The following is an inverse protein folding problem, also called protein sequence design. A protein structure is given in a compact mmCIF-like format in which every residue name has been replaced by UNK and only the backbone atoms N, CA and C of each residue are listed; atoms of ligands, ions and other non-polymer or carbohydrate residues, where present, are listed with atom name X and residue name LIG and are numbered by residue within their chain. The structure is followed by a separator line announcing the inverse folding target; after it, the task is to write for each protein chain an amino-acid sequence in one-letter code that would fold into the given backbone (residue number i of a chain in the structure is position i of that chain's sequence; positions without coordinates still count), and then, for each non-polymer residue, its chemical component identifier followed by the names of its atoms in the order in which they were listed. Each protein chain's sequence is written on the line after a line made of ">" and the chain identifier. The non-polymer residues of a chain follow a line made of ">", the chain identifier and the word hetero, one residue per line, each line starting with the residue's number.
data_IF_594201124279
#
_entry.id   IF_594201124279
#
_cell.length_a   1.000
_cell.length_b   1.000
_cell.length_c   1.000
_cell.angle_alpha   90.00
_cell.angle_beta   90.00
_cell.angle_gamma   90.00
#
_symmetry.space_group_name_H-M   'P 1'
#
loop_
_entity.id
_entity.type
_entity.pdbx_description
1 polymer ?
#
# COMPACT_ATOMS: atom_id res chain seq x y z
N UNK A 1 -52.98 47.87 20.96
CA UNK A 1 -52.11 47.68 19.92
C UNK A 1 -51.09 46.49 20.38
N UNK A 2 -51.44 45.14 20.36
CA UNK A 2 -50.72 43.93 20.01
C UNK A 2 -51.38 42.56 20.21
N UNK A 3 -52.02 41.75 19.41
CA UNK A 3 -52.47 40.75 18.85
C UNK A 3 -51.77 39.43 19.81
N UNK A 4 -52.47 38.43 19.96
CA UNK A 4 -51.71 37.09 19.91
C UNK A 4 -53.28 35.92 20.20
N UNK A 5 -53.56 35.44 19.18
CA UNK A 5 -54.47 34.59 18.51
C UNK A 5 -53.98 33.08 18.66
N UNK A 6 -54.11 32.19 19.61
CA UNK A 6 -53.04 30.96 19.68
C UNK A 6 -54.14 30.14 20.20
N UNK A 7 -54.40 28.57 19.37
CA UNK A 7 -55.87 28.14 19.88
C UNK A 7 -55.43 26.81 21.00
N UNK A 8 -56.51 26.49 21.42
CA UNK A 8 -56.45 25.21 22.09
C UNK A 8 -56.45 24.14 21.26
N UNK A 9 -56.18 22.73 21.70
CA UNK A 9 -56.21 21.75 22.39
C UNK A 9 -56.05 20.29 21.96
N UNK A 10 -55.67 19.94 23.49
CA UNK A 10 -55.48 18.56 23.96
C UNK A 10 -54.73 17.51 23.27
N UNK A 11 -54.11 16.70 24.67
CA UNK A 11 -53.08 15.84 24.48
C UNK A 11 -53.94 14.36 24.47
N UNK A 12 -52.62 13.34 24.25
CA UNK A 12 -53.15 12.02 24.19
C UNK A 12 -51.49 10.90 24.56
N UNK A 13 -51.42 11.09 25.81
CA UNK A 13 -50.38 9.90 26.16
C UNK A 13 -50.70 8.39 26.06
N UNK A 14 -49.93 7.57 25.03
CA UNK A 14 -49.55 6.34 25.41
C UNK A 14 -48.04 5.61 24.72
N UNK A 15 -47.63 5.04 25.62
CA UNK A 15 -47.01 4.13 24.76
C UNK A 15 -45.18 4.03 24.26
N UNK A 16 -44.63 3.56 24.95
CA UNK A 16 -43.13 3.16 24.51
C UNK A 16 -43.60 2.10 23.96
N UNK A 17 -43.32 1.35 23.38
CA UNK A 17 -42.30 -0.34 22.69
C UNK A 17 -41.79 0.69 21.21
N UNK A 18 -40.45 0.55 20.90
CA UNK A 18 -39.94 -0.47 19.66
C UNK A 18 -38.50 0.02 19.76
N UNK A 19 -37.17 -0.73 20.28
CA UNK A 19 -36.96 -2.07 19.63
C UNK A 19 -36.14 -1.84 18.77
N UNK A 20 -35.04 -1.32 19.11
CA UNK A 20 -33.60 -1.79 18.58
C UNK A 20 -33.63 -2.35 17.73
N UNK A 21 -33.06 -1.36 16.51
CA UNK A 21 -32.82 -1.92 15.34
C UNK A 21 -31.31 -0.92 15.30
N UNK A 22 -30.62 -1.18 15.74
CA UNK A 22 -29.13 -0.45 16.00
C UNK A 22 -28.49 -1.22 14.62
N UNK A 23 -28.70 -0.93 12.92
CA UNK A 23 -28.02 -1.40 11.70
C UNK A 23 -26.73 -1.64 12.16
N UNK A 24 -26.32 -3.40 12.08
CA UNK A 24 -25.59 -4.07 12.49
C UNK A 24 -24.71 -3.38 11.39
N UNK A 25 -23.76 -2.71 11.87
CA UNK A 25 -22.42 -2.36 10.73
C UNK A 25 -22.48 -3.44 10.20
N UNK A 26 -22.63 -3.46 8.08
CA UNK A 26 -23.13 -4.36 7.67
C UNK A 26 -21.65 -4.49 7.20
N UNK A 27 -21.20 -5.84 7.08
CA UNK A 27 -20.15 -6.65 6.43
C UNK A 27 -20.83 -6.53 5.21
N UNK A 28 -20.47 -5.80 3.98
CA UNK A 28 -21.04 -5.72 2.76
C UNK A 28 -20.95 -7.39 2.76
N UNK A 29 -21.98 -8.03 2.07
CA UNK A 29 -22.12 -9.38 1.94
C UNK A 29 -22.57 -9.85 0.52
N UNK A 30 -22.47 -8.38 -0.12
CA UNK A 30 -23.04 -8.76 -1.49
C UNK A 30 -21.52 -9.20 -2.08
N UNK A 31 -21.67 -10.40 -3.26
CA UNK A 31 -20.54 -10.64 -4.27
C UNK A 31 -19.54 -9.75 -4.81
N UNK A 32 -19.98 -8.63 -5.47
CA UNK A 32 -19.06 -7.77 -5.93
C UNK A 32 -17.91 -6.98 -4.29
N UNK A 33 -18.61 -6.98 -3.37
CA UNK A 33 -18.32 -6.18 -2.13
C UNK A 33 -16.87 -7.25 -1.49
N UNK A 34 -17.53 -8.58 -1.81
CA UNK A 34 -16.96 -9.97 -0.88
C UNK A 34 -15.67 -9.91 -1.49
N UNK A 35 -15.63 -9.76 -3.09
CA UNK A 35 -14.77 -9.61 -4.09
C UNK A 35 -13.39 -8.88 -3.98
N UNK A 36 -14.00 -7.63 -4.24
CA UNK A 36 -13.29 -6.29 -3.57
C UNK A 36 -12.46 -6.72 -2.65
N UNK A 37 -13.20 -7.45 -1.16
CA UNK A 37 -12.28 -7.30 -0.31
C UNK A 37 -11.22 -8.11 -0.01
N UNK A 38 -11.72 -9.75 -1.27
CA UNK A 38 -10.70 -10.68 -1.11
C UNK A 38 -9.20 -9.95 -2.29
N UNK A 39 -9.68 -9.50 -3.29
CA UNK A 39 -8.76 -8.74 -3.76
C UNK A 39 -7.57 -7.44 -3.15
N UNK A 40 -8.37 -6.73 -1.89
CA UNK A 40 -7.46 -6.13 -1.43
C UNK A 40 -6.40 -6.98 -0.28
N UNK A 41 -7.10 -7.62 0.38
CA UNK A 41 -6.11 -8.95 0.66
C UNK A 41 -5.13 -9.44 0.19
N UNK A 42 -5.24 -9.80 -0.70
CA UNK A 42 -4.24 -10.45 -1.47
C UNK A 42 -2.94 -9.27 -1.88
N UNK A 43 -3.55 -8.33 -1.94
CA UNK A 43 -2.71 -7.03 -2.59
C UNK A 43 -1.71 -6.87 -1.18
N UNK A 44 -2.60 -6.96 0.15
CA UNK A 44 -2.19 -6.34 1.15
C UNK A 44 -0.93 -7.47 1.76
N UNK A 45 -1.29 -8.59 1.64
CA UNK A 45 -0.55 -9.68 1.91
C UNK A 45 0.93 -9.88 0.91
N UNK A 46 0.91 -9.60 -0.45
CA UNK A 46 2.06 -9.28 -1.19
C UNK A 46 2.95 -8.23 -0.73
N UNK A 47 2.19 -6.53 0.07
CA UNK A 47 2.68 -6.02 -0.03
C UNK A 47 3.45 -6.02 1.07
N UNK A 48 3.56 -7.16 2.28
CA UNK A 48 3.72 -7.18 3.86
C UNK A 48 4.80 -8.10 3.68
N UNK A 49 4.84 -9.08 2.00
CA UNK A 49 6.15 -9.87 1.54
C UNK A 49 7.04 -8.67 1.00
N UNK A 50 6.57 -7.79 0.42
CA UNK A 50 7.46 -6.85 -0.19
C UNK A 50 8.55 -6.49 1.00
N UNK A 51 7.45 -5.43 1.97
CA UNK A 51 8.44 -5.03 2.90
C UNK A 51 9.29 -5.37 3.43
N UNK A 52 9.35 -7.35 3.91
CA UNK A 52 10.18 -8.11 4.22
C UNK A 52 11.53 -8.16 3.61
N UNK A 53 11.31 -8.09 2.20
CA UNK A 53 12.50 -8.39 1.38
C UNK A 53 13.07 -6.98 0.90
N UNK A 54 12.38 -6.04 0.85
CA UNK A 54 13.25 -4.47 0.69
C UNK A 54 13.34 -3.93 2.13
N UNK A 55 15.11 -3.78 1.73
CA UNK A 55 15.93 -2.87 2.50
C UNK A 55 15.13 -1.32 3.23
N UNK A 56 15.22 -1.41 4.38
CA UNK A 56 13.95 -0.32 4.91
C UNK A 56 12.48 -0.25 4.38
N UNK A 57 11.77 -1.38 3.50
CA UNK A 57 10.50 -1.33 3.19
C UNK A 57 9.82 -0.83 4.02
N UNK A 58 9.64 -1.55 5.56
CA UNK A 58 8.78 -1.07 6.37
C UNK A 58 8.67 0.05 6.98
N UNK A 59 9.26 1.19 7.01
CA UNK A 59 9.81 2.58 7.66
C UNK A 59 9.61 3.34 6.78
N UNK A 60 9.08 3.31 5.22
CA UNK A 60 8.87 4.60 4.01
C UNK A 60 7.50 3.64 3.72
N UNK A 61 7.09 5.24 2.92
CA UNK A 61 5.69 4.89 2.08
C UNK A 61 5.89 3.79 1.20
N UNK A 62 4.62 3.64 0.71
CA UNK A 62 3.99 2.46 -0.35
C UNK A 62 4.71 3.34 -1.54
N UNK A 63 4.56 4.06 -2.09
CA UNK A 63 5.09 4.70 -3.40
C UNK A 63 6.85 4.79 -3.06
N UNK A 64 7.60 5.07 -1.96
CA UNK A 64 8.82 5.35 -1.86
C UNK A 64 9.51 3.29 -1.85
N UNK A 65 8.48 2.60 -1.17
CA UNK A 65 9.43 1.53 -1.74
C UNK A 65 9.12 0.58 -2.29
N UNK A 66 8.22 1.03 -3.11
CA UNK A 66 8.30 0.54 -4.78
C UNK A 66 9.33 0.54 -5.58
N UNK A 67 9.49 2.00 -5.34
CA UNK A 67 10.85 2.25 -6.26
C UNK A 67 12.14 2.17 -5.44
N UNK A 68 12.31 1.42 -3.70
CA UNK A 68 13.28 1.19 -3.30
C UNK A 68 13.57 -0.42 -4.02
N UNK A 69 12.33 -1.00 -4.47
CA UNK A 69 12.43 -1.78 -4.68
C UNK A 69 12.83 -2.59 -5.86
N UNK A 70 12.87 -1.46 -6.79
CA UNK A 70 13.02 -1.91 -8.06
C UNK A 70 14.83 -1.15 -8.23
N UNK A 71 15.07 -0.24 -7.29
CA UNK A 71 17.06 -0.02 -7.05
C UNK A 71 17.27 -1.35 -6.46
N UNK A 72 16.62 -2.04 -5.33
CA UNK A 72 16.98 -3.07 -4.89
C UNK A 72 17.47 -4.50 -6.05
N UNK A 73 16.25 -4.65 -6.86
CA UNK A 73 16.73 -5.63 -7.62
C UNK A 73 17.92 -5.36 -8.62
N UNK A 74 17.96 -3.91 -9.05
CA UNK A 74 19.77 -3.49 -10.08
C UNK A 74 20.51 -3.92 -9.23
N UNK A 75 20.44 -3.69 -8.00
CA UNK A 75 21.29 -4.11 -6.70
C UNK A 75 21.78 -5.32 -7.20
N UNK A 76 20.84 -6.27 -6.62
CA UNK A 76 21.62 -7.88 -6.91
C UNK A 76 21.70 -8.06 -7.96
N UNK A 77 20.97 -7.85 -8.87
CA UNK A 77 21.41 -8.01 -10.53
C UNK A 77 23.27 -7.60 -10.55
N UNK A 78 23.33 -6.53 -10.27
CA UNK A 78 24.92 -6.16 -10.31
C UNK A 78 25.47 -6.81 -9.56
N UNK A 79 25.57 -7.28 -8.02
CA UNK A 79 26.20 -8.22 -7.24
C UNK A 79 25.88 -9.74 -7.64
N UNK A 80 25.13 -10.09 -8.58
CA UNK A 80 25.66 -11.79 -9.66
C UNK A 80 26.65 -11.50 -10.34
N UNK A 81 26.47 -10.33 -11.33
CA UNK A 81 27.20 -10.00 -12.55
C UNK A 81 28.51 -9.78 -11.74
N UNK A 82 28.70 -9.38 -10.84
CA UNK A 82 30.61 -8.92 -10.25
C UNK A 82 30.90 -10.26 -9.74
N UNK A 83 30.02 -11.22 -8.87
CA UNK A 83 30.41 -12.44 -8.56
C UNK A 83 30.78 -13.79 -9.49
N UNK A 84 29.89 -13.34 -11.07
CA UNK A 84 29.68 -14.01 -12.22
C UNK A 84 30.89 -13.94 -12.95
N UNK A 85 32.06 -12.72 -12.83
CA UNK A 85 33.09 -12.41 -13.73
C UNK A 85 34.22 -13.03 -13.51
N UNK A 86 34.84 -13.31 -14.07
CA UNK A 86 36.06 -13.68 -13.56
C UNK A 86 37.50 -12.38 -13.66
N UNK A 87 36.81 -11.28 -14.53
CA UNK A 87 37.61 -10.04 -14.38
C UNK A 87 37.28 -9.31 -13.52
N UNK A 88 35.70 -9.33 -12.82
CA UNK A 88 35.43 -8.20 -11.88
C UNK A 88 35.05 -8.56 -10.84
N UNK A 89 35.26 -10.20 -10.22
CA UNK A 89 34.93 -10.52 -9.07
C UNK A 89 36.23 -9.83 -7.33
N UNK A 90 37.23 -9.27 -8.73
CA UNK A 90 38.76 -8.62 -7.42
C UNK A 90 37.79 -6.92 -7.21
N UNK A 91 37.39 -6.40 -7.75
CA UNK A 91 36.90 -5.05 -7.75
C UNK A 91 35.33 -5.27 -6.68
N UNK A 92 35.10 -6.33 -6.41
CA UNK A 92 33.62 -6.62 -5.41
C UNK A 92 33.78 -5.92 -3.99
N UNK A 93 35.02 -5.70 -3.63
CA UNK A 93 34.62 -5.27 -2.60
C UNK A 93 34.27 -3.57 -2.43
N UNK A 94 34.60 -2.69 -3.59
CA UNK A 94 34.27 -1.72 -3.79
C UNK A 94 33.16 -0.94 -4.29
N UNK A 95 32.52 -1.96 -5.01
CA UNK A 95 30.84 -1.76 -5.18
C UNK A 95 29.76 -2.03 -4.14
N UNK A 96 30.79 -2.60 -2.86
CA UNK A 96 29.54 -2.48 -1.90
C UNK A 96 29.21 -1.36 -1.23
N UNK A 97 30.39 -0.17 -1.01
CA UNK A 97 30.05 1.04 -0.45
C UNK A 97 29.74 2.10 -1.70
N UNK A 98 28.29 1.77 -2.56
CA UNK A 98 27.86 2.89 -3.46
C UNK A 98 28.39 4.06 -4.06
N UNK A 99 29.92 3.91 -4.20
CA UNK A 99 30.66 4.13 -5.28
C UNK A 99 29.38 3.55 -6.69
N UNK A 100 29.27 4.63 -7.81
CA UNK A 100 28.87 4.54 -8.85
C UNK A 100 30.20 4.25 -9.95
N UNK A 101 30.70 2.97 -10.10
CA UNK A 101 31.36 2.42 -11.16
C UNK A 101 30.46 2.87 -12.23
N UNK A 102 30.78 3.65 -12.78
CA UNK A 102 30.50 4.25 -14.03
C UNK A 102 30.44 3.24 -15.07
N UNK A 103 29.56 2.18 -15.15
CA UNK A 103 29.16 1.57 -16.00
C UNK A 103 28.22 2.03 -16.76
N UNK A 104 28.39 3.03 -17.52
CA UNK A 104 27.26 3.88 -18.48
C UNK A 104 28.09 2.82 -19.48
N UNK A 105 27.65 1.98 -19.72
CA UNK A 105 28.02 0.69 -21.12
C UNK A 105 27.56 1.14 -21.85
N UNK A 106 27.68 2.26 -22.57
CA UNK A 106 27.64 2.96 -24.42
C UNK A 106 27.11 2.14 -24.78
N UNK A 107 25.84 1.80 -24.89
CA UNK A 107 25.65 0.66 -26.11
C UNK A 107 25.82 1.98 -27.55
N UNK A 108 26.52 1.81 -28.05
CA UNK A 108 26.81 2.51 -29.56
C UNK A 108 27.25 1.05 -30.31
N UNK A 109 25.78 0.43 -30.51
CA UNK A 109 25.25 -0.26 -31.56
C UNK A 109 26.27 0.24 -32.85
N UNK A 110 27.55 0.21 -33.09
CA UNK A 110 27.97 0.42 -34.23
C UNK A 110 27.73 -0.63 -34.84
N UNK A 111 26.88 -1.36 -35.87
CA UNK A 111 27.15 -0.97 -37.45
C UNK A 111 25.66 -1.55 -38.00
#
# INVERSE_FOLDING_TARGET
>A
MNDRKGSSSKGSAALNTNGKARVRRGSATDPQSLYARKRRERINERLRILQNLVPNGTKVDISTMLEEAVQYVKFLQLQIKLLSSEDLWMYAPLAYKGMDIGLDLKISAQV
#
